data_IF_269361739112
#
_entry.id   IF_269361739112
#
_cell.length_a   1.000
_cell.length_b   1.000
_cell.length_c   1.000
_cell.angle_alpha   90.00
_cell.angle_beta   90.00
_cell.angle_gamma   90.00
#
_symmetry.space_group_name_H-M   'P 1'
#
loop_
_entity.id
_entity.type
_entity.pdbx_description
1 polymer ?
#
# COMPACT_ATOMS: atom_id res chain seq x y z
N UNK A 1 4.31 6.39 -11.85
CA UNK A 1 4.22 5.03 -12.20
C UNK A 1 2.67 4.23 -12.13
N UNK A 2 2.66 3.02 -12.57
CA UNK A 2 1.29 2.38 -13.01
C UNK A 2 0.98 1.30 -11.90
N UNK A 3 -0.49 1.24 -11.46
CA UNK A 3 -0.55 0.12 -10.19
C UNK A 3 -1.62 -0.52 -10.94
N UNK A 4 -1.66 -1.69 -10.96
CA UNK A 4 -3.22 -2.75 -11.64
C UNK A 4 -3.36 -3.05 -10.03
N UNK A 5 -4.58 -2.81 -9.80
CA UNK A 5 -5.33 -3.60 -8.59
C UNK A 5 -6.52 -4.01 -9.15
N UNK A 6 -6.21 -5.48 -8.54
CA UNK A 6 -7.84 -6.38 -8.99
C UNK A 6 -8.71 -5.83 -7.74
N UNK A 7 -10.40 -6.59 -8.21
CA UNK A 7 -11.51 -6.42 -8.16
C UNK A 7 -11.38 -6.77 -6.95
N UNK A 8 -10.69 -8.10 -6.29
CA UNK A 8 -10.80 -8.34 -5.01
C UNK A 8 -10.17 -7.64 -4.38
N UNK A 9 -8.95 -7.05 -4.87
CA UNK A 9 -8.26 -6.61 -4.49
C UNK A 9 -8.84 -5.17 -3.39
N UNK A 10 -9.49 -4.45 -4.80
CA UNK A 10 -10.13 -3.50 -4.26
C UNK A 10 -11.29 -3.36 -3.61
N UNK A 11 -12.35 -4.38 -3.35
CA UNK A 11 -13.31 -4.40 -2.65
C UNK A 11 -13.01 -5.41 -1.32
N UNK A 12 -11.90 -6.19 -0.87
CA UNK A 12 -11.36 -5.89 0.02
C UNK A 12 -10.91 -4.78 0.55
N UNK A 13 -9.67 -4.18 0.46
CA UNK A 13 -9.36 -2.40 0.85
C UNK A 13 -10.54 -1.45 1.31
N UNK A 14 -12.00 -1.65 0.65
CA UNK A 14 -12.91 -0.70 0.34
C UNK A 14 -13.79 -1.42 1.70
N UNK A 15 -14.01 -2.50 2.02
CA UNK A 15 -14.29 -3.16 3.31
C UNK A 15 -13.42 -3.28 4.55
N UNK A 16 -11.93 -3.12 4.47
CA UNK A 16 -11.54 -2.98 5.63
C UNK A 16 -10.53 -1.92 5.88
N UNK A 17 -10.95 -0.57 5.01
CA UNK A 17 -10.66 0.59 5.17
C UNK A 17 -12.14 1.62 4.96
N UNK A 18 -12.54 1.22 5.45
CA UNK A 18 -13.85 1.61 5.26
C UNK A 18 -13.94 3.31 5.88
N UNK A 19 -14.31 4.08 4.94
CA UNK A 19 -14.44 5.76 4.83
C UNK A 19 -13.00 6.10 4.51
N UNK A 20 -12.20 5.31 4.02
CA UNK A 20 -10.80 6.16 3.45
C UNK A 20 -11.47 6.81 2.29
N UNK A 21 -11.29 8.22 2.01
CA UNK A 21 -10.78 8.88 0.90
C UNK A 21 -9.54 8.86 -0.37
N UNK A 22 -8.05 8.56 0.58
CA UNK A 22 -7.89 7.53 -0.22
C UNK A 22 -6.43 6.61 0.51
N UNK A 23 -5.97 5.96 -0.16
CA UNK A 23 -5.21 4.88 0.19
C UNK A 23 -3.64 5.27 0.16
N UNK A 24 -2.81 4.87 0.74
CA UNK A 24 -0.97 5.10 1.05
C UNK A 24 -0.34 4.01 0.50
N UNK A 25 0.31 3.26 -0.76
CA UNK A 25 0.72 2.34 -0.54
C UNK A 25 2.40 2.46 -0.18
N UNK A 26 2.90 1.92 0.89
CA UNK A 26 3.98 2.55 1.65
C UNK A 26 4.39 1.15 2.14
N UNK A 27 5.90 1.15 2.66
CA UNK A 27 6.65 0.06 3.91
C UNK A 27 6.08 -0.06 5.24
N UNK A 28 6.21 -0.76 5.75
CA UNK A 28 5.81 -1.68 7.41
C UNK A 28 7.00 -1.47 7.93
N UNK A 29 7.84 -0.88 7.79
CA UNK A 29 9.12 -1.20 8.52
C UNK A 29 9.80 -0.24 9.73
N UNK A 30 9.02 0.45 9.90
CA UNK A 30 9.50 1.54 11.20
C UNK A 30 10.43 3.18 10.07
N UNK A 31 10.45 2.71 8.85
CA UNK A 31 10.69 4.14 8.20
C UNK A 31 9.52 5.40 8.12
N UNK A 32 8.52 4.90 8.60
CA UNK A 32 7.41 5.78 8.49
C UNK A 32 6.57 5.74 9.64
N UNK A 33 5.72 7.00 9.70
CA UNK A 33 4.80 7.20 11.05
C UNK A 33 3.84 6.00 10.99
N UNK A 34 3.42 5.50 10.11
CA UNK A 34 2.26 4.54 9.76
C UNK A 34 2.91 2.63 10.38
N UNK A 35 3.67 2.53 10.50
CA UNK A 35 4.68 1.55 10.72
C UNK A 35 4.47 1.27 12.52
N UNK A 36 2.80 0.91 12.38
CA UNK A 36 2.70 0.73 14.13
C UNK A 36 3.00 -0.64 14.78
N UNK A 37 4.42 -0.72 15.15
CA UNK A 37 4.77 -1.58 16.00
C UNK A 37 6.11 -2.63 15.06
N UNK A 38 6.41 -2.12 14.42
CA UNK A 38 7.69 -2.64 13.39
C UNK A 38 8.91 -2.28 13.67
N UNK A 39 8.90 -1.47 14.59
CA UNK A 39 10.56 -0.99 15.44
C UNK A 39 10.93 -2.33 15.92
N UNK A 40 12.13 -2.39 15.31
CA UNK A 40 12.50 -3.72 16.29
C UNK A 40 13.32 -4.95 14.73
N UNK A 41 12.97 -4.71 13.63
CA UNK A 41 13.01 -5.94 12.57
C UNK A 41 14.01 -5.17 11.57
N UNK A 42 15.23 -6.17 11.54
CA UNK A 42 16.25 -5.69 10.40
C UNK A 42 15.38 -5.80 8.70
N UNK A 43 14.08 -5.66 8.56
CA UNK A 43 13.77 -6.03 7.35
C UNK A 43 12.80 -4.67 6.80
N UNK A 44 13.97 -3.64 6.32
CA UNK A 44 13.26 -2.17 5.73
C UNK A 44 13.28 -2.95 4.37
N UNK A 45 12.21 -2.58 3.61
CA UNK A 45 11.72 -2.60 2.47
C UNK A 45 10.88 -4.15 2.17
N UNK A 46 11.19 -4.91 3.19
CA UNK A 46 10.68 -6.19 3.19
C UNK A 46 9.03 -6.23 3.14
N UNK A 47 8.41 -5.51 3.89
CA UNK A 47 6.73 -5.83 4.26
C UNK A 47 6.46 -4.41 3.89
N UNK A 48 5.35 -4.84 3.38
CA UNK A 48 4.56 -3.06 3.01
C UNK A 48 3.03 -3.08 3.48
N UNK A 49 2.42 -2.24 3.54
CA UNK A 49 0.87 -2.07 4.47
C UNK A 49 -0.10 -0.99 3.22
N UNK A 50 -1.34 -1.08 3.12
CA UNK A 50 -2.55 -0.30 2.17
C UNK A 50 -2.86 0.74 3.83
N UNK A 51 -2.79 1.63 3.86
CA UNK A 51 -3.14 3.15 4.59
C UNK A 51 -4.35 3.50 4.47
N UNK A 52 -5.29 2.97 5.04
CA UNK A 52 -6.49 4.06 4.70
C UNK A 52 -6.77 5.70 5.28
N UNK A 53 -6.65 6.43 4.70
CA UNK A 53 -6.68 8.13 5.28
C UNK A 53 -7.96 8.86 4.68
N UNK A 54 -8.29 9.89 5.02
CA UNK A 54 -9.01 10.63 5.08
C UNK A 54 -8.63 11.71 4.42
N UNK A 55 -7.49 11.88 4.30
CA UNK A 55 -6.32 12.88 3.75
C UNK A 55 -4.92 13.07 4.02
N UNK A 56 -4.54 12.76 2.42
CA UNK A 56 -2.99 12.46 2.65
C UNK A 56 -2.19 13.38 3.35
N UNK A 57 -1.10 12.80 3.97
CA UNK A 57 0.01 13.58 4.52
C UNK A 57 0.53 13.99 3.06
N UNK A 58 1.82 14.74 3.74
CA UNK A 58 2.34 15.81 2.28
C UNK A 58 3.30 14.86 2.22
N UNK A 59 3.84 13.95 2.80
CA UNK A 59 4.51 13.48 2.33
C UNK A 59 4.60 11.85 1.64
N UNK A 60 3.43 12.13 0.87
CA UNK A 60 2.90 11.32 0.19
C UNK A 60 2.07 12.19 -0.67
N UNK A 61 2.89 12.41 -1.74
CA UNK A 61 2.64 13.53 -2.40
C UNK A 61 2.83 12.51 -4.46
N UNK A 62 3.04 11.45 -4.55
CA UNK A 62 3.21 10.50 -5.50
C UNK A 62 2.16 10.11 -5.80
N UNK A 63 1.36 9.92 -6.46
CA UNK A 63 0.01 9.97 -7.55
C UNK A 63 0.44 8.33 -8.20
N UNK A 64 -0.27 7.17 -7.73
CA UNK A 64 0.23 5.86 -8.33
C UNK A 64 -1.03 5.31 -9.48
N UNK A 65 -1.27 5.89 -10.46
CA UNK A 65 -1.99 5.92 -11.55
C UNK A 65 -2.69 4.27 -11.53
N UNK A 66 -3.53 4.35 -11.36
CA UNK A 66 -4.11 2.49 -11.85
C UNK A 66 -5.49 2.42 -12.29
N UNK A 67 -5.92 1.08 -12.63
CA UNK A 67 -7.18 0.61 -12.90
C UNK A 67 -8.51 0.85 -12.26
N UNK A 68 -8.27 1.48 -11.06
CA UNK A 68 -9.45 1.32 -10.43
C UNK A 68 -9.84 3.01 -10.25
N UNK A 69 -11.23 3.59 -9.82
CA UNK A 69 -11.19 4.68 -9.47
C UNK A 69 -10.77 4.85 -7.89
N UNK A 70 -10.01 4.96 -7.67
CA UNK A 70 -9.54 5.53 -6.38
C UNK A 70 -8.26 6.29 -6.67
N UNK A 71 -8.02 6.49 -5.65
CA UNK A 71 -6.81 7.97 -5.20
C UNK A 71 -5.96 7.13 -4.12
N UNK A 72 -5.06 6.31 -5.14
CA UNK A 72 -4.00 5.58 -4.11
C UNK A 72 -2.14 6.43 -4.37
N UNK A 73 -1.70 6.77 -3.38
CA UNK A 73 -0.54 7.73 -3.22
C UNK A 73 0.53 6.61 -2.78
N UNK A 74 1.50 7.27 -2.76
CA UNK A 74 2.87 6.59 -2.21
C UNK A 74 4.00 7.85 -1.65
N UNK A 75 5.18 7.21 -1.16
CA UNK A 75 5.83 8.76 -1.14
C UNK A 75 7.26 8.12 -1.97
N UNK A 76 7.99 9.24 -2.26
CA UNK A 76 9.37 9.16 -3.41
C UNK A 76 10.24 8.34 -2.68
N UNK A 77 10.41 8.40 -1.16
CA UNK A 77 11.01 6.86 -0.86
C UNK A 77 10.78 5.38 -1.14
N UNK A 78 9.16 5.56 -0.70
CA UNK A 78 8.88 3.95 -1.40
C UNK A 78 8.98 3.50 -2.46
N UNK A 79 8.54 4.47 -3.81
CA UNK A 79 8.83 4.34 -5.12
C UNK A 79 10.11 3.83 -5.38
N UNK A 80 11.57 3.76 -4.46
CA UNK A 80 12.22 2.55 -4.92
C UNK A 80 12.29 0.89 -4.70
N UNK A 81 11.03 0.84 -4.08
CA UNK A 81 11.06 -0.47 -3.94
C UNK A 81 10.11 -1.34 -4.85
N UNK A 82 9.77 -0.51 -5.47
CA UNK A 82 8.76 -0.72 -6.77
C UNK A 82 8.76 -1.03 -8.75
N UNK A 83 8.89 -1.63 -9.20
CA UNK A 83 9.03 -1.91 -10.15
C UNK A 83 8.06 -1.87 -11.44
N UNK A 84 8.38 -1.67 -12.92
CA UNK A 84 7.33 -2.01 -13.66
C UNK A 84 6.47 -3.30 -13.39
N UNK A 85 5.52 -3.14 -14.33
CA UNK A 85 4.13 -4.17 -13.63
C UNK A 85 3.33 -4.21 -12.25
N UNK A 86 3.95 -3.14 -11.53
CA UNK A 86 3.24 -3.15 -9.99
C UNK A 86 2.15 -3.86 -10.07
N UNK A 87 1.66 -4.69 -9.58
CA UNK A 87 0.07 -5.19 -8.89
C UNK A 87 -0.33 -5.37 -7.52
N UNK A 88 -1.39 -5.03 -7.33
CA UNK A 88 -1.54 -5.44 -5.85
C UNK A 88 -3.19 -6.60 -6.32
N UNK A 89 -2.68 -7.38 -5.79
CA UNK A 89 -3.97 -9.25 -6.11
C UNK A 89 -4.52 -9.06 -4.47
N UNK A 90 -5.52 -10.08 -4.62
CA UNK A 90 -6.07 -10.20 -3.16
C UNK A 90 -6.66 -12.34 -3.64
N UNK A 91 -4.98 -12.66 -3.06
CA UNK A 91 -5.06 -14.02 -3.30
C UNK A 91 -5.33 -15.16 -1.85
N UNK A 92 -5.80 -16.03 -1.47
CA UNK A 92 -5.43 -17.03 -0.40
C UNK A 92 -5.92 -15.80 0.85
N UNK A 93 -6.73 -14.74 0.85
CA UNK A 93 -7.27 -14.42 1.97
C UNK A 93 -5.93 -13.38 2.75
N UNK A 94 -5.50 -12.75 1.37
CA UNK A 94 -3.89 -11.99 1.53
C UNK A 94 -3.91 -10.61 0.55
N UNK A 95 -3.81 -9.96 0.88
CA UNK A 95 -3.39 -9.06 -0.18
C UNK A 95 -1.99 -9.08 -0.91
N UNK A 96 -1.45 -8.71 -1.93
CA UNK A 96 -0.30 -9.44 -2.37
C UNK A 96 0.43 -8.44 -3.29
N UNK A 97 1.90 -8.06 -2.75
CA UNK A 97 2.18 -7.14 -4.15
C UNK A 97 3.22 -7.78 -4.43
N UNK A 98 3.34 -7.43 -6.22
CA UNK A 98 4.39 -8.12 -7.01
C UNK A 98 4.65 -6.97 -7.99
N UNK A 99 5.49 -7.09 -8.88
CA UNK A 99 5.74 -6.42 -10.20
C UNK A 99 6.07 -7.43 -11.02
N UNK A 100 6.81 -6.70 -12.09
CA UNK A 100 7.40 -7.79 -13.31
C UNK A 100 8.49 -8.73 -13.16
N UNK A 101 9.02 -8.35 -12.22
CA UNK A 101 10.61 -8.82 -11.83
C UNK A 101 9.82 -10.58 -10.81
N UNK A 102 9.24 -10.37 -9.80
CA UNK A 102 8.81 -10.78 -8.61
C UNK A 102 7.96 -10.91 -7.86
N UNK A 103 7.30 -11.55 -6.54
CA UNK A 103 6.63 -11.68 -5.39
C UNK A 103 7.50 -9.97 -4.91
N UNK A 104 6.63 -9.22 -4.06
CA UNK A 104 7.55 -8.02 -3.32
C UNK A 104 6.84 -8.26 -1.86
N UNK A 105 5.67 -8.68 -1.88
CA UNK A 105 4.75 -8.90 -0.72
C UNK A 105 3.76 -9.70 -0.82
N UNK A 106 4.08 -10.73 -0.19
CA UNK A 106 2.67 -11.89 -0.09
C UNK A 106 1.57 -11.79 1.13
N UNK A 107 2.32 -11.12 1.99
CA UNK A 107 0.50 -10.59 3.45
C UNK A 107 0.66 -9.13 3.73
N UNK A 108 0.70 -8.11 2.74
CA UNK A 108 0.74 -6.83 2.41
C UNK A 108 -0.74 -6.26 3.58
N UNK A 109 -0.24 -5.73 4.17
CA UNK A 109 -1.37 -5.60 6.02
C UNK A 109 -2.01 -4.32 5.39
N UNK A 110 -3.19 -4.32 6.30
CA UNK A 110 -3.85 -3.12 5.76
C UNK A 110 -4.19 -2.37 7.09
N UNK A 111 -3.79 -0.71 7.41
CA UNK A 111 -3.90 -0.10 8.39
C UNK A 111 -5.15 1.40 7.89
N UNK A 112 -5.82 1.20 9.25
CA UNK A 112 -7.29 2.33 8.89
C UNK A 112 -6.86 3.50 9.74
N UNK A 113 -6.38 4.47 9.28
CA UNK A 113 -6.45 5.62 9.94
C UNK A 113 -7.32 7.07 9.65
N UNK A 114 -8.35 6.47 9.19
CA UNK A 114 -9.69 7.35 8.60
C UNK A 114 -10.09 7.94 10.80
N UNK A 115 -10.07 9.28 10.49
CA UNK A 115 -10.27 10.31 11.52
C UNK A 115 -9.38 10.29 13.27
N UNK A 116 -7.97 9.74 12.74
CA UNK A 116 -7.00 10.30 13.36
C UNK A 116 -6.25 11.32 12.95
#
# INVERSE_FOLDING_TARGET
>A
MKLTITDDAMAYMKKRLAGANAYLLTANDGSNNFSEGAGGACTVGDAFQVVGVSKAPSDYDVKLENNQDADVLTSKNDMTFFGPGLKLDFKNNFLQLKDDGEMIDGQVTTNNQVDK
#
